data_IF_697134625792
#
_entry.id   IF_697134625792
#
_cell.length_a   1.000
_cell.length_b   1.000
_cell.length_c   1.000
_cell.angle_alpha   90.00
_cell.angle_beta   90.00
_cell.angle_gamma   90.00
#
_symmetry.space_group_name_H-M   'P 1'
#
loop_
_entity.id
_entity.type
_entity.pdbx_description
1 polymer ?
#
# COMPACT_ATOMS: atom_id res chain seq x y z
N UNK A 1 -0.39 13.35 -3.96
CA UNK A 1 1.17 13.05 -4.64
C UNK A 1 1.32 11.73 -5.14
N UNK A 2 1.57 11.26 -6.37
CA UNK A 2 1.44 10.41 -6.97
C UNK A 2 2.36 9.23 -6.16
N UNK A 3 1.43 7.91 -6.07
CA UNK A 3 2.49 6.51 -5.50
C UNK A 3 3.69 5.91 -6.37
N UNK A 4 3.85 6.57 -7.62
CA UNK A 4 4.66 6.50 -8.63
C UNK A 4 6.47 6.78 -8.22
N UNK A 5 6.45 7.33 -6.97
CA UNK A 5 7.70 7.36 -6.09
C UNK A 5 7.80 6.97 -4.92
N UNK A 6 6.57 6.26 -4.66
CA UNK A 6 6.80 5.61 -3.31
C UNK A 6 7.37 4.08 -3.75
N UNK A 7 8.16 3.89 -2.73
CA UNK A 7 8.91 2.28 -2.90
C UNK A 7 8.40 1.86 -1.64
N UNK A 8 8.30 -0.13 -2.11
CA UNK A 8 8.65 -0.93 -1.03
C UNK A 8 10.34 -1.37 -1.03
N UNK A 9 10.87 -1.77 -0.27
CA UNK A 9 12.30 -2.42 -0.78
C UNK A 9 12.50 -3.41 0.64
N UNK A 10 12.28 -4.80 -0.25
CA UNK A 10 12.28 -6.07 0.77
C UNK A 10 13.61 -6.05 1.34
N UNK A 11 13.19 -6.58 2.88
CA UNK A 11 14.40 -6.31 3.54
C UNK A 11 14.95 -5.48 4.17
N UNK A 12 13.77 -4.18 3.83
CA UNK A 12 13.47 -2.80 4.92
C UNK A 12 12.21 -2.85 5.68
N UNK A 13 12.36 -1.91 6.50
CA UNK A 13 11.32 -1.69 7.29
C UNK A 13 10.29 -0.23 6.61
N UNK A 14 8.90 -0.36 6.35
CA UNK A 14 8.25 1.06 5.95
C UNK A 14 8.46 1.38 4.60
N UNK A 15 8.58 2.60 4.01
CA UNK A 15 8.23 2.93 2.75
C UNK A 15 9.27 4.36 2.53
N UNK A 16 9.57 4.09 1.43
CA UNK A 16 10.59 4.87 0.69
C UNK A 16 10.10 6.02 -0.09
N UNK A 17 10.50 7.40 -0.58
CA UNK A 17 10.34 8.08 -1.23
C UNK A 17 11.59 8.10 -2.37
N UNK A 18 11.27 7.81 -3.20
CA UNK A 18 12.42 8.14 -4.44
C UNK A 18 13.07 8.95 -4.67
N UNK A 19 14.24 9.83 -4.95
CA UNK A 19 14.55 10.75 -4.45
C UNK A 19 15.28 10.99 -5.97
N UNK A 20 16.34 10.54 -6.37
CA UNK A 20 16.80 10.39 -7.65
C UNK A 20 17.23 8.45 -7.95
N UNK A 21 18.10 8.54 -9.20
CA UNK A 21 18.13 7.47 -9.99
C UNK A 21 19.90 7.79 -10.22
N UNK A 22 20.86 6.06 -9.89
CA UNK A 22 21.72 6.57 -9.93
C UNK A 22 22.26 5.83 -10.80
N UNK A 23 23.62 5.47 -11.70
CA UNK A 23 23.98 3.76 -12.23
C UNK A 23 23.92 3.09 -11.84
N UNK A 24 23.86 2.62 -10.49
CA UNK A 24 24.26 1.38 -9.77
C UNK A 24 23.07 1.48 -8.78
N UNK A 25 21.75 2.33 -8.79
CA UNK A 25 20.63 2.06 -8.37
C UNK A 25 19.91 3.20 -8.01
N UNK A 26 19.83 3.38 -6.88
CA UNK A 26 18.18 4.91 -6.47
C UNK A 26 19.29 5.39 -5.11
N UNK A 27 18.46 6.37 -4.94
CA UNK A 27 18.73 7.30 -3.81
C UNK A 27 17.14 7.74 -3.17
N UNK A 28 17.06 7.02 -2.21
CA UNK A 28 15.72 6.91 -1.75
C UNK A 28 15.46 7.75 0.29
N UNK A 29 14.35 8.04 0.34
CA UNK A 29 14.15 8.82 1.33
C UNK A 29 13.20 8.00 2.63
N UNK A 30 13.63 7.39 3.19
CA UNK A 30 12.90 6.90 4.30
C UNK A 30 11.46 8.09 4.88
N UNK A 31 10.33 7.28 4.65
CA UNK A 31 9.43 7.36 5.26
C UNK A 31 9.20 7.38 6.86
N UNK A 32 9.33 6.66 7.49
CA UNK A 32 9.50 6.54 8.89
C UNK A 32 10.43 7.17 9.53
N UNK A 33 11.96 7.90 9.04
CA UNK A 33 12.40 8.65 9.77
C UNK A 33 13.34 9.80 9.33
N UNK A 34 13.31 10.09 7.76
CA UNK A 34 13.48 11.05 7.02
C UNK A 34 14.81 10.79 6.42
N UNK A 35 15.42 9.60 7.23
CA UNK A 35 16.96 9.29 5.89
C UNK A 35 16.99 8.77 4.60
N UNK A 36 18.13 9.46 4.33
CA UNK A 36 18.83 9.24 3.06
C UNK A 36 18.93 7.84 3.20
N UNK A 37 18.72 6.95 1.76
CA UNK A 37 19.37 5.20 1.96
C UNK A 37 19.39 5.09 0.59
N UNK A 38 20.73 4.50 0.06
CA UNK A 38 21.40 3.91 -1.35
C UNK A 38 21.02 2.78 -1.45
N UNK A 39 20.37 2.71 -2.48
CA UNK A 39 19.73 1.39 -2.54
C UNK A 39 20.40 0.51 -4.33
N UNK A 40 21.20 -0.57 -4.13
CA UNK A 40 21.56 -1.14 -5.21
C UNK A 40 20.49 -2.10 -6.14
N UNK A 41 20.66 -1.79 -7.83
CA UNK A 41 19.66 -2.63 -8.56
C UNK A 41 19.79 -4.23 -8.38
N UNK A 42 20.43 -4.68 -7.02
CA UNK A 42 20.03 -6.22 -7.31
C UNK A 42 18.93 -6.00 -5.69
N UNK A 43 18.56 -5.24 -4.93
CA UNK A 43 17.73 -5.25 -4.00
C UNK A 43 16.14 -5.73 -4.71
N UNK A 44 15.52 -6.18 -4.29
CA UNK A 44 14.04 -6.52 -4.52
C UNK A 44 13.52 -5.04 -4.57
N UNK A 45 12.83 -4.77 -5.10
CA UNK A 45 12.28 -3.09 -5.06
C UNK A 45 10.78 -2.97 -5.93
N UNK A 46 9.85 -2.67 -5.35
CA UNK A 46 8.46 -2.49 -5.81
C UNK A 46 7.56 -1.36 -5.71
N UNK A 47 7.26 -0.82 -6.65
CA UNK A 47 6.99 0.66 -6.79
C UNK A 47 5.72 0.63 -6.53
N UNK A 48 4.99 1.19 -5.51
CA UNK A 48 3.68 1.14 -4.67
C UNK A 48 2.49 1.10 -5.85
N UNK A 49 2.74 1.86 -6.54
CA UNK A 49 1.51 1.72 -7.86
C UNK A 49 1.22 1.20 -8.61
N UNK A 50 2.72 0.05 -8.73
CA UNK A 50 2.24 -1.32 -10.03
C UNK A 50 2.43 -2.74 -8.72
N UNK A 51 1.64 -2.42 -7.77
CA UNK A 51 1.42 -3.32 -6.68
C UNK A 51 -0.18 -3.45 -6.71
N UNK A 52 -0.77 -4.64 -7.08
CA UNK A 52 -2.10 -4.90 -6.90
C UNK A 52 -2.04 -5.96 -5.42
N UNK A 53 -3.78 -6.00 -5.20
CA UNK A 53 -4.14 -7.64 -4.30
C UNK A 53 -4.92 -8.28 -5.21
N UNK A 54 -4.59 -9.54 -5.22
CA UNK A 54 -5.29 -10.26 -6.02
C UNK A 54 -7.16 -10.33 -5.39
N UNK A 55 -7.72 -10.13 -6.11
CA UNK A 55 -9.73 -10.34 -6.04
C UNK A 55 -10.04 -11.79 -6.41
N UNK A 56 -11.15 -12.43 -6.82
CA UNK A 56 -11.92 -13.48 -7.45
C UNK A 56 -11.53 -13.38 -8.61
N UNK A 57 -11.74 -12.06 -9.18
CA UNK A 57 -12.09 -11.64 -10.33
C UNK A 57 -11.27 -11.16 -11.16
N UNK A 58 -9.74 -10.09 -10.66
CA UNK A 58 -8.60 -9.70 -11.08
C UNK A 58 -8.14 -9.24 -10.40
N UNK A 59 -6.85 -8.42 -10.58
CA UNK A 59 -5.90 -7.64 -9.67
C UNK A 59 -6.31 -6.08 -9.23
N UNK A 60 -6.76 -6.21 -8.20
CA UNK A 60 -7.39 -4.66 -7.55
C UNK A 60 -5.81 -3.81 -7.24
N UNK A 61 -5.41 -2.94 -7.92
CA UNK A 61 -4.49 -2.02 -7.75
C UNK A 61 -4.62 -1.46 -6.22
N UNK A 62 -3.42 -1.32 -5.62
CA UNK A 62 -2.88 -1.21 -4.27
C UNK A 62 -3.67 0.83 -4.21
N UNK A 63 -3.29 1.59 -4.86
CA UNK A 63 -4.39 2.59 -5.18
C UNK A 63 -5.75 2.73 -4.44
N UNK A 64 -6.18 1.95 -5.31
CA UNK A 64 -7.79 1.86 -5.21
C UNK A 64 -8.05 1.02 -3.68
N UNK A 65 -7.10 -0.01 -3.70
CA UNK A 65 -6.97 -0.06 -2.12
C UNK A 65 -7.92 0.77 -1.05
N UNK A 66 -6.45 1.58 -1.08
CA UNK A 66 -6.01 2.94 -0.10
C UNK A 66 -7.20 3.53 -0.02
N UNK A 67 -7.99 4.15 -1.44
CA UNK A 67 -9.01 4.64 -1.53
C UNK A 67 -10.35 4.31 -0.85
N UNK A 68 -10.36 2.52 -0.96
CA UNK A 68 -11.32 1.84 -0.30
C UNK A 68 -11.37 2.04 0.99
N UNK A 69 -10.09 2.31 1.83
CA UNK A 69 -9.35 2.01 3.47
C UNK A 69 -10.14 3.39 3.49
N UNK A 70 -9.51 4.77 2.94
CA UNK A 70 -9.71 6.17 3.11
C UNK A 70 -10.94 6.22 3.14
N UNK A 71 -12.19 5.93 2.15
CA UNK A 71 -13.55 6.33 2.09
C UNK A 71 -14.00 5.77 3.66
N UNK A 72 -13.58 4.50 4.00
CA UNK A 72 -14.39 3.52 5.44
C UNK A 72 -13.85 4.22 6.18
N UNK A 73 -12.39 4.67 6.27
CA UNK A 73 -12.04 5.33 7.66
C UNK A 73 -12.36 7.30 7.61
N UNK A 74 -13.48 8.21 6.87
CA UNK A 74 -13.93 9.17 6.39
C UNK A 74 -12.37 10.03 6.03
N UNK A 75 -11.40 9.54 5.72
CA UNK A 75 -10.35 10.25 5.39
C UNK A 75 -9.04 10.30 6.43
N UNK A 76 -9.88 9.02 7.68
CA UNK A 76 -8.52 9.27 8.80
C UNK A 76 -7.60 8.10 8.40
N UNK A 77 -6.46 7.94 9.33
CA UNK A 77 -5.75 6.95 9.70
C UNK A 77 -6.64 4.95 10.04
N UNK A 78 -6.41 3.88 9.51
CA UNK A 78 -6.96 2.67 9.93
C UNK A 78 -7.64 3.02 11.55
N UNK A 79 -8.64 2.55 11.89
CA UNK A 79 -9.18 2.20 12.86
C UNK A 79 -8.52 1.34 14.03
N UNK A 80 -8.07 0.26 13.25
CA UNK A 80 -7.33 -1.13 13.70
C UNK A 80 -5.81 -0.73 13.43
N UNK A 81 -4.87 -0.88 14.34
CA UNK A 81 -3.17 -1.51 13.99
C UNK A 81 -2.61 -2.29 13.20
N UNK A 82 -1.53 -2.71 12.42
CA UNK A 82 -0.67 -3.28 11.74
C UNK A 82 -0.28 -4.59 12.77
N UNK A 83 -0.81 -4.41 13.66
CA UNK A 83 -0.54 -5.13 14.81
C UNK A 83 -1.10 -6.06 15.11
N UNK A 84 -2.51 -6.07 15.11
CA UNK A 84 -3.78 -6.87 15.71
C UNK A 84 -3.77 -8.51 15.39
N UNK A 85 -4.54 -9.23 15.96
CA UNK A 85 -4.26 -10.74 15.52
C UNK A 85 -4.89 -10.47 14.12
N UNK A 86 -4.84 -11.91 13.68
CA UNK A 86 -4.85 -12.70 12.26
C UNK A 86 -6.51 -12.01 12.09
N UNK A 87 -7.22 -12.54 12.94
CA UNK A 87 -8.45 -12.55 12.39
C UNK A 87 -9.20 -11.14 12.21
N UNK A 88 -8.54 -10.03 13.28
CA UNK A 88 -9.14 -8.82 13.38
C UNK A 88 -8.53 -7.97 11.85
N UNK A 89 -7.26 -8.17 11.27
CA UNK A 89 -6.61 -8.39 10.23
C UNK A 89 -7.74 -8.58 8.94
N UNK A 90 -7.98 -9.47 9.07
CA UNK A 90 -8.46 -10.32 7.66
C UNK A 90 -10.62 -9.74 8.05
N UNK A 91 -11.25 -9.82 8.97
CA UNK A 91 -12.16 -9.27 8.94
C UNK A 91 -12.40 -7.59 8.51
N UNK A 92 -11.50 -6.29 8.89
CA UNK A 92 -10.90 -5.33 8.42
C UNK A 92 -10.68 -5.48 6.80
N UNK A 93 -9.76 -5.87 6.63
CA UNK A 93 -9.88 -6.45 4.99
C UNK A 93 -11.12 -6.77 4.37
N UNK A 94 -11.81 -8.02 4.89
CA UNK A 94 -12.62 -8.28 4.19
C UNK A 94 -13.81 -6.90 3.99
N UNK A 95 -14.23 -6.06 4.65
CA UNK A 95 -15.05 -4.81 5.03
C UNK A 95 -14.46 -3.81 3.89
N UNK A 96 -12.84 -3.87 3.27
CA UNK A 96 -12.66 -2.88 2.46
C UNK A 96 -12.51 -3.44 1.20
N UNK A 97 -12.05 -5.08 1.09
CA UNK A 97 -12.42 -5.58 -0.22
C UNK A 97 -13.15 -7.02 0.12
N UNK A 98 -14.48 -6.96 0.05
CA UNK A 98 -15.22 -8.11 0.31
C UNK A 98 -14.66 -9.11 -0.79
N UNK A 99 -14.08 -8.86 -1.65
CA UNK A 99 -14.03 -10.13 -2.61
C UNK A 99 -12.48 -10.58 -3.10
N UNK A 100 -11.45 -9.78 -2.00
CA UNK A 100 -10.42 -10.12 -1.84
C UNK A 100 -9.83 -12.20 -2.26
N UNK A 101 -8.88 -12.64 -2.76
CA UNK A 101 -8.49 -14.08 -2.45
C UNK A 101 -7.65 -14.33 -1.66
N UNK A 102 -8.60 -15.23 -0.48
CA UNK A 102 -8.02 -15.94 0.92
C UNK A 102 -7.03 -16.52 0.59
N UNK A 103 -6.73 -17.12 -0.75
CA UNK A 103 -5.78 -18.26 -0.79
C UNK A 103 -4.53 -17.23 -1.50
N UNK A 104 -4.41 -16.33 -1.90
CA UNK A 104 -2.84 -15.70 -2.33
C UNK A 104 -2.85 -14.26 -1.62
N UNK A 105 -3.57 -13.46 -0.74
CA UNK A 105 -3.63 -12.32 0.10
C UNK A 105 -3.29 -12.78 1.29
N UNK A 106 -2.15 -12.97 1.84
CA UNK A 106 -1.84 -13.60 3.14
C UNK A 106 -2.10 -12.78 4.17
N UNK A 107 -2.48 -12.77 5.80
CA UNK A 107 -2.11 -11.41 6.41
C UNK A 107 -1.24 -11.04 6.60
N UNK A 108 -0.03 -11.29 6.47
CA UNK A 108 1.30 -10.91 6.09
C UNK A 108 1.15 -9.13 5.11
N UNK A 109 0.43 -9.55 4.07
CA UNK A 109 0.18 -8.72 2.95
C UNK A 109 -1.22 -7.41 3.53
N UNK A 110 -2.20 -8.27 4.13
CA UNK A 110 -2.95 -7.11 4.85
C UNK A 110 -2.47 -6.00 6.00
N UNK A 111 -1.46 -6.92 6.93
CA UNK A 111 -0.31 -6.38 7.48
C UNK A 111 0.51 -4.97 7.14
N UNK A 112 0.85 -5.44 5.80
CA UNK A 112 1.43 -4.55 5.21
C UNK A 112 0.80 -3.22 4.71
N UNK A 113 -0.39 -3.69 3.81
CA UNK A 113 -1.52 -2.64 3.35
C UNK A 113 -1.66 -1.70 4.44
N UNK A 114 -2.11 -2.05 5.60
CA UNK A 114 -2.68 -1.39 6.57
C UNK A 114 -1.61 0.29 7.68
N UNK A 115 0.18 -1.15 7.56
CA UNK A 115 1.32 -0.10 7.81
C UNK A 115 1.49 0.78 7.12
N UNK A 116 1.17 0.15 5.34
CA UNK A 116 1.65 1.84 4.58
C UNK A 116 0.79 2.69 4.70
N UNK A 117 -0.46 2.30 4.36
CA UNK A 117 -1.64 3.59 4.38
C UNK A 117 -1.83 4.51 5.65
N UNK A 118 -1.07 3.97 6.71
CA UNK A 118 -1.06 4.83 8.02
C UNK A 118 0.59 5.25 7.65
N UNK A 119 1.09 4.73 7.15
CA UNK A 119 2.54 5.79 6.70
C UNK A 119 2.23 6.62 5.67
N UNK A 120 1.81 6.63 4.77
CA UNK A 120 1.45 7.50 3.66
C UNK A 120 0.61 8.69 4.62
N UNK A 121 -0.12 8.00 5.17
CA UNK A 121 -1.55 9.43 5.92
C UNK A 121 -0.49 10.04 6.88
N UNK A 122 0.36 9.69 7.79
CA UNK A 122 1.29 10.45 8.25
C UNK A 122 2.06 11.09 7.92
N UNK A 123 2.80 10.91 6.77
CA UNK A 123 3.58 11.84 6.23
C UNK A 123 2.40 12.94 5.26
N UNK A 124 1.60 12.91 5.11
CA UNK A 124 0.49 13.43 4.56
C UNK A 124 0.44 13.23 2.90
N UNK A 125 0.66 11.60 2.46
CA UNK A 125 0.09 11.21 1.25
C UNK A 125 -0.96 10.65 1.10
N UNK A 126 -1.91 11.49 1.08
CA UNK A 126 -3.38 10.83 1.24
C UNK A 126 -3.88 10.92 0.02
N UNK A 127 -3.85 11.37 -1.27
CA UNK A 127 -4.11 11.87 -2.40
C UNK A 127 -3.87 10.16 -3.60
N UNK A 128 -5.37 9.51 -3.14
CA UNK A 128 -4.95 8.14 -4.00
C UNK A 128 -6.50 8.19 -4.78
N UNK A 129 -6.12 9.00 -5.71
CA UNK A 129 -7.50 9.28 -6.43
C UNK A 129 -7.54 7.85 -7.77
N UNK A 130 -8.70 7.19 -7.55
CA UNK A 130 -8.82 5.85 -8.65
C UNK A 130 -9.40 6.56 -9.59
N UNK A 131 -8.78 6.24 -10.99
CA UNK A 131 -9.41 6.74 -11.82
C UNK A 131 -10.61 5.83 -12.00
N UNK A 132 -12.18 6.92 -12.71
CA UNK A 132 -13.51 6.47 -12.20
C UNK A 132 -13.56 5.03 -13.15
N UNK A 133 -12.97 4.20 -13.68
CA UNK A 133 -13.37 3.22 -14.30
C UNK A 133 -13.10 1.60 -12.95
N UNK A 134 -11.94 2.21 -12.17
CA UNK A 134 -12.50 1.18 -10.54
C UNK A 134 -13.08 1.13 -10.12
N UNK A 135 -14.51 1.91 -9.78
CA UNK A 135 -15.06 2.13 -8.67
C UNK A 135 -16.62 1.04 -8.99
N UNK A 136 -16.60 1.08 -10.07
CA UNK A 136 -18.22 0.04 -10.68
C UNK A 136 -18.45 -1.03 -10.89
N UNK A 137 -18.14 -1.88 -10.14
CA UNK A 137 -18.69 -3.20 -9.87
C UNK A 137 -19.37 -4.10 -9.16
N UNK A 138 -20.06 -3.00 -8.13
CA UNK A 138 -21.09 -3.36 -6.93
C UNK A 138 -22.36 -2.54 -7.58
N UNK A 139 -22.62 -2.60 -8.57
CA UNK A 139 -24.56 -3.33 -8.80
C UNK A 139 -25.65 -3.70 -9.80
N UNK A 140 -25.48 -5.05 -9.17
CA UNK A 140 -26.62 -5.71 -9.57
C UNK A 140 -26.54 -7.41 -9.38
#
# INVERSE_FOLDING_TARGET
>A
MSLDKILSIGGRPGLYKLLTQTRTGFVAESLLDGKRVTVGMTNNVSVLSEIAIFTLKEELPLKSVFKKIQEKENGGTTAIGHKEDKLKLEEYFFEVVPDYDEERVYPSDIKKVIQWYNLLHKNGITDFEADPEDSDTEEE
#
